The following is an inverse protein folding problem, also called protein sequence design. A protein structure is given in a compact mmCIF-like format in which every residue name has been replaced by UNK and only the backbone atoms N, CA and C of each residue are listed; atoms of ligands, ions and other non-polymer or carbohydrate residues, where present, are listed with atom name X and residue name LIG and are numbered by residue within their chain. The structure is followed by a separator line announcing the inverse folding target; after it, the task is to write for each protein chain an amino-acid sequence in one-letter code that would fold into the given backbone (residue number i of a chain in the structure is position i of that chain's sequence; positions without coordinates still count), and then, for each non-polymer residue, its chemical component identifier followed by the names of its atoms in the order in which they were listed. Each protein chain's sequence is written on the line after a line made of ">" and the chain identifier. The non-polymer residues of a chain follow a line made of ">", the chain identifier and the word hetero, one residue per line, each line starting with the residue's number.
data_IF_646518560069
#
_entry.id   IF_646518560069
#
_cell.length_a   1.000
_cell.length_b   1.000
_cell.length_c   1.000
_cell.angle_alpha   90.00
_cell.angle_beta   90.00
_cell.angle_gamma   90.00
#
_symmetry.space_group_name_H-M   'P 1'
#
loop_
_entity.id
_entity.type
_entity.pdbx_description
1 polymer ?
#
# COMPACT_ATOMS: atom_id res chain seq x y z
N UNK A 1 18.66 -18.81 14.10
CA UNK A 1 18.57 -17.07 13.36
C UNK A 1 17.16 -17.07 12.77
N UNK A 2 16.27 -16.83 14.00
CA UNK A 2 14.76 -16.76 13.75
C UNK A 2 14.26 -15.71 12.71
N UNK A 3 13.66 -16.41 11.34
CA UNK A 3 12.99 -15.99 10.26
C UNK A 3 11.96 -14.64 10.88
N UNK A 4 12.75 -13.34 11.50
CA UNK A 4 12.44 -12.34 11.82
C UNK A 4 11.37 -11.37 10.92
N UNK A 5 12.33 -10.97 9.99
CA UNK A 5 12.38 -10.46 8.47
C UNK A 5 10.75 -10.54 8.09
N UNK A 6 10.80 -11.95 7.55
CA UNK A 6 9.49 -12.75 6.91
C UNK A 6 8.31 -12.69 7.82
N UNK A 7 8.15 -12.98 8.77
CA UNK A 7 7.38 -12.86 10.24
C UNK A 7 6.96 -11.47 10.07
N UNK A 8 7.85 -10.21 10.24
CA UNK A 8 7.09 -9.18 10.31
C UNK A 8 6.84 -8.40 8.84
N UNK A 9 7.23 -8.93 7.60
CA UNK A 9 6.53 -8.75 6.34
C UNK A 9 4.82 -9.16 6.39
N UNK A 10 5.10 -10.80 6.99
CA UNK A 10 3.47 -11.35 7.49
C UNK A 10 2.78 -10.60 7.93
N UNK A 11 3.00 -10.32 9.09
CA UNK A 11 2.38 -9.91 9.95
C UNK A 11 1.71 -8.46 9.33
N UNK A 12 2.86 -7.53 9.45
CA UNK A 12 2.22 -6.03 8.25
C UNK A 12 1.31 -6.44 7.13
N UNK A 13 1.64 -7.61 6.46
CA UNK A 13 0.51 -8.08 5.64
C UNK A 13 -0.94 -8.24 5.75
N UNK A 14 -0.79 -9.22 6.58
CA UNK A 14 -2.38 -9.73 6.94
C UNK A 14 -3.11 -8.61 7.64
N UNK A 15 -2.48 -8.03 8.58
CA UNK A 15 -3.29 -6.70 9.74
C UNK A 15 -3.84 -5.70 8.37
N UNK A 16 -2.74 -5.39 7.36
CA UNK A 16 -3.43 -4.55 6.33
C UNK A 16 -4.64 -5.11 5.27
N UNK A 17 -4.40 -6.35 5.03
CA UNK A 17 -5.30 -7.00 4.11
C UNK A 17 -6.66 -6.52 4.04
N UNK A 18 -7.18 -7.01 5.03
CA UNK A 18 -8.44 -6.67 5.41
C UNK A 18 -9.40 -5.71 5.10
N UNK A 19 -9.01 -4.90 5.47
CA UNK A 19 -9.39 -2.87 4.63
C UNK A 19 -9.43 -2.70 3.37
N UNK A 20 -8.11 -3.29 2.53
CA UNK A 20 -7.91 -3.36 1.35
C UNK A 20 -8.72 -4.57 0.28
N UNK A 21 -9.42 -5.17 1.10
CA UNK A 21 -10.05 -6.42 0.09
C UNK A 21 -11.87 -6.41 0.69
N UNK A 22 -12.00 -5.74 1.79
CA UNK A 22 -13.51 -4.97 1.83
C UNK A 22 -13.66 -3.69 0.80
N UNK A 23 -12.75 -2.97 0.44
CA UNK A 23 -13.14 -1.77 -0.57
C UNK A 23 -13.07 -2.90 -2.20
N UNK A 24 -12.33 -3.15 -1.99
CA UNK A 24 -12.35 -4.56 -3.55
C UNK A 24 -13.02 -5.29 -3.58
N UNK A 25 -13.85 -5.55 -2.63
CA UNK A 25 -15.49 -6.63 -2.22
C UNK A 25 -16.30 -5.27 -2.96
N UNK A 26 -16.43 -4.22 -2.38
CA UNK A 26 -17.47 -2.90 -2.82
C UNK A 26 -17.33 -2.78 -3.99
N UNK A 27 -16.29 -2.14 -4.88
CA UNK A 27 -16.13 -2.07 -5.93
C UNK A 27 -16.43 -3.62 -7.16
N UNK A 28 -16.12 -4.59 -6.86
CA UNK A 28 -16.42 -6.17 -7.55
C UNK A 28 -17.90 -5.77 -7.62
N UNK A 29 -18.31 -5.98 -6.34
CA UNK A 29 -20.36 -5.62 -6.37
C UNK A 29 -20.70 -4.63 -7.26
N UNK A 30 -20.33 -3.56 -7.43
CA UNK A 30 -20.89 -2.86 -8.16
C UNK A 30 -20.47 -2.52 -9.59
N UNK A 31 -19.02 -3.33 -10.21
CA UNK A 31 -18.80 -4.02 -11.56
C UNK A 31 -19.70 -4.53 -11.80
N UNK A 32 -19.75 -5.78 -10.97
CA UNK A 32 -20.90 -6.67 -11.10
C UNK A 32 -22.13 -6.25 -11.61
N UNK A 33 -22.94 -5.80 -10.95
CA UNK A 33 -24.14 -5.16 -11.12
C UNK A 33 -24.49 -4.05 -12.61
N UNK A 34 -23.25 -3.88 -13.13
CA UNK A 34 -23.42 -3.00 -14.77
C UNK A 34 -24.14 -4.11 -15.16
N UNK A 35 -24.81 -3.38 -16.58
CA UNK A 35 -25.62 -3.54 -17.50
C UNK A 35 -24.26 -4.54 -18.43
N UNK A 36 -23.45 -4.44 -18.34
CA UNK A 36 -22.74 -5.25 -19.61
C UNK A 36 -22.46 -6.62 -18.79
N UNK A 37 -22.59 -6.71 -17.90
CA UNK A 37 -22.18 -8.18 -17.18
C UNK A 37 -23.59 -8.75 -17.11
N UNK A 38 -24.49 -7.95 -16.76
CA UNK A 38 -25.84 -9.03 -17.17
C UNK A 38 -25.83 -9.23 -18.64
N UNK A 39 -25.80 -8.45 -19.23
CA UNK A 39 -26.24 -9.57 -20.77
C UNK A 39 -25.20 -10.48 -21.01
N UNK A 40 -23.64 -10.35 -20.64
CA UNK A 40 -22.83 -11.36 -21.00
C UNK A 40 -23.39 -12.64 -19.81
N UNK A 41 -24.05 -12.49 -19.05
CA UNK A 41 -24.52 -13.34 -18.79
C UNK A 41 -25.58 -13.89 -19.10
N UNK A 42 -26.31 -13.37 -19.77
CA UNK A 42 -27.61 -13.70 -20.44
C UNK A 42 -27.37 -14.33 -21.64
N UNK A 43 -25.92 -13.69 -22.00
CA UNK A 43 -25.56 -14.55 -23.34
C UNK A 43 -25.15 -16.33 -23.17
N UNK A 44 -24.75 -16.14 -21.47
CA UNK A 44 -24.27 -17.81 -21.36
C UNK A 44 -22.75 -18.08 -20.92
N UNK A 45 -22.55 -16.73 -20.57
CA UNK A 45 -21.06 -16.68 -20.13
C UNK A 45 -20.77 -17.28 -18.67
N UNK A 46 -19.52 -17.96 -18.58
CA UNK A 46 -19.33 -18.39 -17.46
C UNK A 46 -18.84 -17.72 -16.11
N UNK A 47 -19.10 -17.69 -15.14
CA UNK A 47 -18.43 -16.88 -13.96
C UNK A 47 -17.20 -16.66 -14.27
N UNK A 48 -16.37 -17.57 -14.78
CA UNK A 48 -14.60 -17.21 -14.65
C UNK A 48 -14.21 -16.52 -15.63
N UNK A 49 -15.29 -16.25 -16.81
CA UNK A 49 -14.83 -15.89 -18.17
C UNK A 49 -15.39 -14.20 -17.63
N UNK A 50 -16.40 -14.09 -16.83
CA UNK A 50 -17.05 -12.76 -16.70
C UNK A 50 -15.76 -11.83 -15.82
N UNK A 51 -15.42 -12.72 -14.89
CA UNK A 51 -14.44 -12.35 -13.88
C UNK A 51 -13.25 -12.13 -14.49
N UNK A 52 -12.48 -12.74 -15.14
CA UNK A 52 -11.26 -12.44 -15.85
C UNK A 52 -11.23 -11.06 -16.99
N UNK A 53 -12.25 -11.04 -18.28
CA UNK A 53 -12.34 -10.64 -18.96
C UNK A 53 -13.18 -9.32 -19.00
N UNK A 54 -13.80 -9.44 -17.69
CA UNK A 54 -14.86 -7.87 -17.92
C UNK A 54 -14.79 -7.61 -15.98
N UNK A 55 -14.88 -8.23 -15.06
CA UNK A 55 -14.61 -7.62 -13.49
C UNK A 55 -13.14 -7.49 -13.62
N UNK A 56 -12.45 -8.13 -13.23
CA UNK A 56 -10.76 -7.85 -13.42
C UNK A 56 -9.70 -6.75 -14.01
N UNK A 57 -10.37 -6.52 -15.48
CA UNK A 57 -10.00 -5.19 -15.89
C UNK A 57 -10.17 -4.04 -15.77
N UNK A 58 -11.76 -4.11 -15.34
CA UNK A 58 -12.24 -2.79 -14.65
C UNK A 58 -12.10 -3.00 -13.34
N UNK A 59 -11.22 -3.46 -12.49
CA UNK A 59 -10.55 -3.63 -10.85
C UNK A 59 -9.31 -3.11 -11.33
N UNK A 60 -8.44 -3.26 -12.08
CA UNK A 60 -6.87 -3.17 -12.10
C UNK A 60 -6.41 -1.73 -11.97
N UNK A 61 -6.98 -0.77 -12.22
CA UNK A 61 -6.71 0.45 -11.73
C UNK A 61 -6.55 0.85 -10.74
N UNK A 62 -8.41 0.45 -9.86
CA UNK A 62 -8.61 0.28 -8.46
C UNK A 62 -6.81 -0.18 -7.50
N UNK A 63 -6.70 -1.70 -8.21
CA UNK A 63 -5.91 -2.34 -7.43
C UNK A 63 -4.60 -1.48 -7.35
N UNK A 64 -3.99 -1.24 -8.71
CA UNK A 64 -2.63 -0.15 -8.47
C UNK A 64 -3.23 1.15 -7.48
N UNK A 65 -3.86 1.99 -7.72
CA UNK A 65 -3.80 2.80 -6.54
C UNK A 65 -3.97 2.24 -5.15
N UNK A 66 -4.83 1.47 -4.88
CA UNK A 66 -5.27 1.00 -3.34
C UNK A 66 -3.56 0.73 -2.70
N UNK A 67 -3.32 -0.48 -3.70
CA UNK A 67 -1.78 -0.68 -3.47
C UNK A 67 -0.49 0.33 -2.76
N UNK A 68 -0.86 1.60 -4.43
CA UNK A 68 0.24 2.78 -4.03
C UNK A 68 -0.02 3.52 -2.84
N UNK A 69 -1.23 3.85 -2.72
CA UNK A 69 -1.79 4.75 -1.87
C UNK A 69 -1.45 3.68 -0.25
N UNK A 70 -1.20 2.17 -0.56
CA UNK A 70 -0.60 1.41 1.19
C UNK A 70 0.42 1.32 1.33
N UNK A 71 1.37 1.52 0.72
CA UNK A 71 2.74 1.63 0.82
C UNK A 71 3.01 2.29 1.87
N UNK A 72 2.96 3.63 1.80
CA UNK A 72 4.17 4.73 3.03
C UNK A 72 3.48 4.44 4.29
N UNK A 73 1.77 4.03 4.05
CA UNK A 73 1.75 3.36 5.88
C UNK A 73 2.39 2.14 6.38
N UNK A 74 2.73 1.49 5.39
CA UNK A 74 3.69 -0.22 5.80
C UNK A 74 5.10 0.36 6.03
N UNK A 75 5.55 1.73 5.31
CA UNK A 75 7.21 1.79 5.40
C UNK A 75 6.85 2.71 6.70
N UNK A 76 5.86 3.25 7.06
CA UNK A 76 5.72 3.95 8.62
C UNK A 76 5.79 2.93 9.72
N UNK A 77 4.46 2.08 9.48
CA UNK A 77 4.39 0.96 10.09
C UNK A 77 5.23 0.05 10.61
N UNK A 78 6.77 -0.13 9.53
CA UNK A 78 8.02 -0.67 10.05
C UNK A 78 8.89 0.17 10.53
N UNK A 79 8.97 0.98 10.34
CA UNK A 79 9.83 1.61 10.87
C UNK A 79 9.15 2.67 12.57
N UNK A 80 8.39 2.37 12.65
CA UNK A 80 7.34 2.26 14.24
C UNK A 80 8.02 1.32 14.96
N UNK A 81 7.20 0.25 14.27
CA UNK A 81 8.07 -1.16 14.93
C UNK A 81 9.52 -1.16 15.10
N UNK A 82 10.24 -0.78 13.87
CA UNK A 82 11.45 -1.21 14.30
C UNK A 82 12.26 0.29 15.77
N UNK A 83 11.85 1.37 15.31
CA UNK A 83 11.86 1.69 16.57
C UNK A 83 11.60 1.95 17.78
N UNK A 84 10.17 1.09 18.01
CA UNK A 84 10.42 0.52 19.55
C UNK A 84 10.86 -0.91 19.37
N UNK A 85 11.97 -1.34 18.97
CA UNK A 85 12.69 -3.08 18.95
C UNK A 85 12.25 -4.06 18.79
N UNK A 86 11.30 -4.07 17.97
CA UNK A 86 10.52 -5.57 17.79
C UNK A 86 10.36 -5.61 16.42
N UNK A 87 11.34 -4.72 15.40
CA UNK A 87 10.94 -4.67 13.85
C UNK A 87 12.23 -5.76 13.47
N UNK A 88 12.92 -5.19 12.46
CA UNK A 88 14.06 -5.86 11.67
C UNK A 88 15.30 -5.99 13.21
N UNK A 89 15.72 -7.10 12.96
CA UNK A 89 17.10 -7.72 14.12
C UNK A 89 18.17 -6.80 13.20
N UNK A 90 19.09 -6.70 13.76
CA UNK A 90 20.56 -6.35 13.36
C UNK A 90 21.31 -7.52 12.69
N UNK A 91 22.15 -7.89 11.78
CA UNK A 91 22.52 -6.52 10.95
C UNK A 91 21.78 -5.77 10.22
N UNK A 92 20.61 -6.09 9.74
CA UNK A 92 19.86 -5.88 8.69
C UNK A 92 19.31 -4.14 8.84
N UNK A 93 19.68 -3.50 8.16
CA UNK A 93 19.60 -2.09 8.17
C UNK A 93 17.95 -1.82 8.44
N UNK A 94 17.52 -0.58 8.74
CA UNK A 94 16.23 -0.19 8.96
C UNK A 94 16.46 1.18 9.78
N UNK A 95 15.66 2.33 8.87
CA UNK A 95 15.30 3.83 9.14
C UNK A 95 15.14 3.73 10.58
N UNK A 96 13.61 3.08 11.16
CA UNK A 96 13.43 3.39 12.04
C UNK A 96 14.03 2.87 13.35
N UNK A 97 15.01 1.52 12.99
CA UNK A 97 15.93 1.49 14.10
C UNK A 97 16.91 2.60 14.44
N UNK A 98 17.73 3.22 13.25
CA UNK A 98 18.29 4.31 13.20
C UNK A 98 17.84 5.53 13.96
N UNK A 99 16.84 6.03 14.02
CA UNK A 99 16.49 6.81 14.37
C UNK A 99 15.88 6.36 16.24
N UNK A 100 16.03 5.22 16.34
CA UNK A 100 15.83 5.10 17.66
C UNK A 100 17.01 4.93 18.21
N UNK A 101 17.95 4.35 18.02
CA UNK A 101 20.00 4.67 18.50
C UNK A 101 19.77 6.27 18.12
N UNK A 102 20.08 6.90 17.59
CA UNK A 102 20.10 8.46 17.23
C UNK A 102 19.29 8.93 18.21
N UNK A 103 18.77 9.02 18.86
CA UNK A 103 18.07 9.79 20.68
C UNK A 103 19.20 9.83 21.12
N UNK A 104 20.21 8.93 21.53
CA UNK A 104 20.91 8.63 22.90
C UNK A 104 21.74 9.83 22.18
N UNK A 105 21.89 10.51 20.74
CA UNK A 105 23.77 11.36 20.51
C UNK A 105 22.37 12.72 20.19
N UNK A 106 21.08 12.84 20.25
CA UNK A 106 20.83 14.16 19.43
C UNK A 106 20.98 15.12 20.62
N UNK A 107 21.86 15.12 21.57
CA UNK A 107 22.38 16.51 22.13
C UNK A 107 23.70 16.62 21.70
N UNK A 108 24.47 15.59 20.95
CA UNK A 108 25.43 15.82 21.08
C UNK A 108 26.18 16.14 19.93
N UNK A 109 25.03 15.22 18.94
CA UNK A 109 25.18 15.11 17.06
C UNK A 109 23.61 15.22 17.09
N UNK A 110 22.87 16.20 16.38
CA UNK A 110 21.36 15.99 16.08
C UNK A 110 21.24 15.73 14.56
N UNK A 111 22.50 15.77 13.67
CA UNK A 111 22.78 14.88 12.43
C UNK A 111 22.10 14.19 12.18
N UNK A 112 22.93 12.67 13.24
CA UNK A 112 22.30 11.84 13.73
C UNK A 112 21.22 11.24 13.74
N UNK A 113 20.41 11.94 13.83
CA UNK A 113 18.57 11.89 13.99
C UNK A 113 18.04 12.48 13.07
N UNK A 114 18.78 13.80 11.99
CA UNK A 114 17.99 14.39 10.98
C UNK A 114 17.94 13.64 9.84
N UNK A 115 19.19 12.52 8.91
CA UNK A 115 19.03 12.30 8.30
C UNK A 115 18.56 11.20 8.10
N UNK A 116 18.02 9.75 8.53
CA UNK A 116 17.27 8.81 8.60
C UNK A 116 15.46 9.53 9.24
N UNK A 117 15.43 10.24 9.89
CA UNK A 117 14.43 11.07 9.79
C UNK A 117 13.48 12.13 8.48
N UNK A 118 14.29 12.12 8.31
CA UNK A 118 14.60 13.01 6.53
C UNK A 118 14.13 12.39 5.56
N UNK A 119 15.21 10.85 5.24
CA UNK A 119 15.15 9.88 4.30
C UNK A 119 13.61 9.15 4.57
N UNK A 120 13.09 8.90 5.45
CA UNK A 120 12.08 8.37 5.94
C UNK A 120 10.81 9.21 5.20
N UNK A 121 10.61 10.31 6.01
CA UNK A 121 9.70 11.72 5.43
C UNK A 121 9.60 11.35 4.43
N UNK A 122 10.83 11.72 3.36
CA UNK A 122 11.22 11.93 1.78
C UNK A 122 10.43 11.11 0.93
N UNK A 123 10.61 9.96 1.85
CA UNK A 123 10.18 8.44 0.78
C UNK A 123 8.44 8.46 1.12
N UNK A 124 8.37 8.67 2.26
CA UNK A 124 6.99 8.66 2.74
C UNK A 124 6.19 9.51 1.47
N UNK A 125 6.29 10.70 1.42
CA UNK A 125 5.87 11.87 0.70
C UNK A 125 5.78 12.10 -0.39
N UNK A 126 7.00 11.02 -1.42
CA UNK A 126 7.20 10.50 -2.58
C UNK A 126 6.34 9.69 -2.93
N UNK A 127 6.11 8.88 -2.23
CA UNK A 127 4.80 7.46 -2.22
C UNK A 127 3.71 7.60 -2.40
N UNK A 128 2.71 9.14 -1.17
CA UNK A 128 1.84 9.66 -1.30
C UNK A 128 1.87 10.81 -2.40
N UNK A 129 2.79 11.57 -2.79
CA UNK A 129 2.50 12.35 -3.90
C UNK A 129 2.63 11.29 -4.87
N UNK A 130 3.24 10.34 -4.99
CA UNK A 130 2.71 9.28 -6.22
C UNK A 130 1.37 8.66 -6.62
N UNK A 131 1.04 8.00 -5.31
CA UNK A 131 -0.28 7.09 -5.14
C UNK A 131 -1.37 8.42 -5.59
N UNK A 132 -1.30 9.90 -4.92
CA UNK A 132 -2.18 10.71 -5.42
C UNK A 132 -2.33 11.16 -6.97
N UNK A 133 -1.08 11.35 -7.51
CA UNK A 133 -1.08 11.60 -9.08
C UNK A 133 -1.65 10.09 -10.00
N UNK A 134 -1.35 9.24 -8.98
CA UNK A 134 -1.47 7.76 -10.24
C UNK A 134 -3.39 7.66 -9.79
N UNK A 135 -4.04 8.02 -8.70
CA UNK A 135 -5.45 8.13 -8.31
C UNK A 135 -5.91 8.88 -9.42
N UNK A 136 -5.46 9.92 -9.49
CA UNK A 136 -6.16 10.87 -10.60
C UNK A 136 -5.61 11.11 -12.45
N UNK A 137 -4.82 10.13 -12.36
CA UNK A 137 -4.15 9.88 -13.76
C UNK A 137 -5.80 8.61 -14.26
N UNK A 138 -5.58 7.77 -13.06
CA UNK A 138 -6.35 6.62 -13.24
C UNK A 138 -8.23 6.90 -13.00
N UNK A 139 -8.78 8.07 -12.86
CA UNK A 139 -9.78 8.41 -12.46
C UNK A 139 -10.38 8.66 -13.56
N UNK A 140 -11.71 7.51 -14.74
CA UNK A 140 -12.42 8.37 -15.45
C UNK A 140 -13.42 9.71 -15.76
N UNK A 141 -13.20 10.14 -14.30
CA UNK A 141 -14.37 10.90 -14.25
C UNK A 141 -13.84 12.74 -14.64
N UNK A 142 -12.12 12.80 -14.49
CA UNK A 142 -11.16 13.79 -15.35
C UNK A 142 -11.69 14.45 -16.78
N UNK A 143 -12.06 13.46 -17.84
CA UNK A 143 -12.01 13.67 -19.13
C UNK A 143 -13.56 14.48 -19.52
N UNK A 144 -14.47 15.05 -18.58
CA UNK A 144 -15.48 15.20 -18.81
C UNK A 144 -15.58 17.18 -18.59
N UNK A 145 -14.78 17.68 -18.13
CA UNK A 145 -14.84 19.29 -18.45
C UNK A 145 -13.99 19.76 -19.53
N UNK A 146 -13.82 19.32 -20.99
CA UNK A 146 -12.81 19.93 -21.62
C UNK A 146 -13.93 20.05 -23.04
#
# INVERSE_FOLDING_TARGET
>A
TAPRVPVMILIIGLLGWPSTARVLRSRTMAVRARTFVGASRAMGAGGLHIMTTQVLPNLVATIIVLTTISIPGKITAEAALSFLGVGVPPPTPSWGRSIGSAITWVATDPWYLVFPGAALFLVTLAFNLFGDGLRDALDPRTGEHR
#
